data_IF_646576808732
#
_entry.id   IF_646576808732
#
_cell.length_a   1.000
_cell.length_b   1.000
_cell.length_c   1.000
_cell.angle_alpha   90.00
_cell.angle_beta   90.00
_cell.angle_gamma   90.00
#
_symmetry.space_group_name_H-M   'P 1'
#
loop_
_entity.id
_entity.type
_entity.pdbx_description
1 polymer ?
#
# COMPACT_ATOMS: atom_id res chain seq x y z
N UNK A 1 -8.22 18.21 17.78
CA UNK A 1 -8.32 16.98 17.10
C UNK A 1 -7.93 16.93 16.17
N UNK A 2 -7.34 15.62 15.31
CA UNK A 2 -6.83 15.50 14.05
C UNK A 2 -8.39 14.54 13.72
N UNK A 3 -8.63 15.80 12.53
CA UNK A 3 -10.12 15.06 11.93
C UNK A 3 -9.39 14.53 11.05
N UNK A 4 -9.14 13.00 11.51
CA UNK A 4 -8.44 12.03 9.94
C UNK A 4 -9.51 11.98 8.97
N UNK A 5 -9.18 11.86 7.79
CA UNK A 5 -10.20 11.52 6.80
C UNK A 5 -10.77 10.42 6.93
N UNK A 6 -12.20 9.96 6.35
CA UNK A 6 -13.11 9.06 6.12
C UNK A 6 -11.55 7.87 5.84
N UNK A 7 -11.51 6.73 6.50
CA UNK A 7 -10.91 5.37 6.54
C UNK A 7 -11.04 4.79 5.06
N UNK A 8 -12.14 5.30 4.23
CA UNK A 8 -12.41 4.59 3.08
C UNK A 8 -11.46 5.42 1.82
N UNK A 9 -10.63 6.53 2.48
CA UNK A 9 -10.23 7.35 1.05
C UNK A 9 -8.80 7.49 1.72
N UNK A 10 -7.97 6.35 2.79
CA UNK A 10 -6.65 6.70 3.39
C UNK A 10 -6.38 5.16 2.61
N UNK A 11 -5.16 5.46 1.51
CA UNK A 11 -4.64 4.18 1.18
C UNK A 11 -4.24 3.17 2.23
N UNK A 12 -3.72 3.75 3.78
CA UNK A 12 -2.88 3.33 4.92
C UNK A 12 -4.00 2.53 5.49
N UNK A 13 -5.43 2.76 5.86
CA UNK A 13 -5.88 2.15 6.52
C UNK A 13 -6.00 1.41 7.23
N UNK A 14 -6.07 0.22 6.55
CA UNK A 14 -4.78 -1.33 7.02
C UNK A 14 -4.09 -1.07 8.04
N UNK A 15 -2.91 -0.82 7.46
CA UNK A 15 -1.94 -0.32 8.28
C UNK A 15 -1.64 0.43 9.68
N UNK A 16 -2.62 1.36 9.11
CA UNK A 16 -3.03 2.22 10.75
C UNK A 16 -3.53 1.19 12.06
N UNK A 17 -4.70 0.32 11.45
CA UNK A 17 -5.69 -0.54 11.90
C UNK A 17 -4.37 -1.34 12.64
N UNK A 18 -3.27 -2.52 11.73
CA UNK A 18 -2.62 -2.79 12.31
C UNK A 18 -1.27 -2.98 13.44
N UNK A 19 -1.27 -1.44 12.67
CA UNK A 19 -0.25 -1.14 14.05
C UNK A 19 -1.08 -0.52 15.20
N UNK A 20 -2.40 0.05 15.17
CA UNK A 20 -2.57 0.11 16.51
C UNK A 20 -3.25 -0.96 17.59
N UNK A 21 -3.12 -2.31 16.47
CA UNK A 21 -3.44 -3.55 17.39
C UNK A 21 -2.66 -4.45 17.58
N UNK A 22 -1.30 -3.93 17.08
CA UNK A 22 0.13 -4.47 17.96
C UNK A 22 0.75 -3.40 18.89
N UNK A 23 0.00 -2.01 19.13
CA UNK A 23 0.83 -1.30 20.05
C UNK A 23 -0.53 -1.84 21.38
N UNK A 24 -1.37 -2.18 21.23
CA UNK A 24 -2.87 -2.92 22.32
C UNK A 24 -2.16 -3.99 22.43
N UNK A 25 -1.99 -4.93 21.70
CA UNK A 25 -1.38 -6.70 21.93
C UNK A 25 0.08 -6.59 21.00
N UNK A 26 1.30 -6.39 21.99
CA UNK A 26 2.16 -6.56 21.68
C UNK A 26 2.46 -7.86 21.71
N UNK A 27 3.31 -8.48 20.25
CA UNK A 27 3.78 -9.65 20.03
C UNK A 27 4.80 -10.45 21.36
N UNK A 28 4.56 -11.51 21.39
CA UNK A 28 6.19 -11.91 22.36
C UNK A 28 7.20 -12.01 22.00
N UNK A 29 8.51 -12.35 22.31
CA UNK A 29 9.63 -11.98 21.81
C UNK A 29 9.80 -13.58 20.47
N UNK A 30 10.13 -12.90 20.00
CA UNK A 30 10.65 -13.70 18.47
C UNK A 30 9.07 -14.05 17.72
N UNK A 31 8.20 -13.65 17.60
CA UNK A 31 6.79 -13.45 16.91
C UNK A 31 7.04 -12.09 15.70
N UNK A 32 7.30 -12.94 14.47
CA UNK A 32 8.10 -12.06 13.27
C UNK A 32 5.96 -11.22 12.69
N UNK A 33 6.31 -10.19 12.64
CA UNK A 33 4.91 -9.29 11.53
C UNK A 33 4.42 -10.23 11.07
N UNK A 34 2.97 -9.62 10.91
CA UNK A 34 2.17 -10.23 9.63
C UNK A 34 2.84 -9.56 8.26
N UNK A 35 3.54 -10.37 7.51
CA UNK A 35 4.65 -10.27 6.46
C UNK A 35 3.28 -9.84 5.50
N UNK A 36 2.38 -10.27 5.12
CA UNK A 36 1.05 -9.61 4.31
C UNK A 36 1.01 -8.03 4.54
N UNK A 37 0.55 -6.92 5.93
CA UNK A 37 0.99 -5.53 5.84
C UNK A 37 1.90 -5.18 4.87
N UNK A 38 3.40 -5.72 5.35
CA UNK A 38 4.44 -5.26 5.09
C UNK A 38 4.91 -5.04 3.52
N UNK A 39 4.17 -6.05 2.82
CA UNK A 39 4.25 -6.19 1.36
C UNK A 39 2.91 -5.47 0.44
N UNK A 40 2.18 -5.12 1.29
CA UNK A 40 1.12 -3.99 0.46
C UNK A 40 1.81 -2.71 -0.49
N UNK A 41 1.35 -2.92 -1.48
CA UNK A 41 1.77 -1.41 -2.53
C UNK A 41 1.79 -0.23 -1.46
N UNK A 42 0.36 0.18 -0.88
CA UNK A 42 -0.24 1.09 -0.35
C UNK A 42 1.04 1.55 0.81
N UNK A 43 1.53 0.71 1.58
CA UNK A 43 2.59 0.77 2.31
C UNK A 43 3.85 0.95 2.29
N UNK A 44 4.20 0.80 0.95
CA UNK A 44 5.37 1.51 0.46
C UNK A 44 5.63 3.19 0.68
N UNK A 45 7.21 3.44 0.83
CA UNK A 45 7.23 4.63 0.78
C UNK A 45 7.18 5.15 -0.53
N UNK A 46 6.86 6.61 -0.66
CA UNK A 46 6.34 7.49 -1.78
C UNK A 46 7.82 6.89 -2.77
N UNK A 47 7.52 6.69 -4.19
CA UNK A 47 8.47 6.53 -4.93
C UNK A 47 8.61 8.18 -5.61
N UNK A 48 9.93 8.12 -5.92
CA UNK A 48 10.22 9.57 -6.88
C UNK A 48 9.38 10.06 -8.18
N UNK A 49 9.01 11.10 -7.96
CA UNK A 49 8.19 11.81 -8.27
C UNK A 49 8.57 11.32 -9.86
N UNK A 50 9.87 11.39 -10.46
CA UNK A 50 10.18 11.47 -12.03
C UNK A 50 10.69 9.66 -12.33
N UNK A 51 10.63 8.79 -11.40
CA UNK A 51 11.00 7.51 -11.24
C UNK A 51 9.79 6.91 -12.61
N UNK A 52 10.51 5.55 -13.57
CA UNK A 52 9.15 5.09 -14.01
C UNK A 52 9.47 3.80 -14.55
N UNK A 53 10.07 3.11 -13.46
CA UNK A 53 9.85 1.71 -13.10
C UNK A 53 8.78 1.33 -12.65
N UNK A 54 8.19 -0.03 -13.13
CA UNK A 54 7.18 -0.77 -12.41
C UNK A 54 6.32 -0.65 -11.44
N UNK A 55 7.93 -0.55 -10.51
CA UNK A 55 7.07 -0.76 -8.89
C UNK A 55 7.06 0.53 -8.01
N UNK A 56 7.55 1.67 -9.08
CA UNK A 56 7.00 3.30 -8.85
C UNK A 56 5.53 3.56 -9.42
N UNK A 57 5.66 2.86 -10.51
CA UNK A 57 4.39 3.26 -11.48
C UNK A 57 3.32 2.65 -10.49
N UNK A 58 3.22 1.92 -9.95
CA UNK A 58 2.11 -0.02 -9.61
C UNK A 58 2.01 1.26 -7.97
N UNK A 59 3.23 1.80 -7.37
CA UNK A 59 3.16 2.13 -5.98
C UNK A 59 2.07 3.51 -6.37
N UNK A 60 2.09 4.29 -7.11
CA UNK A 60 1.50 5.17 -7.36
C UNK A 60 -0.04 5.18 -7.60
N UNK A 61 -0.15 4.18 -8.57
CA UNK A 61 -1.39 3.94 -8.15
C UNK A 61 -2.65 3.14 -7.58
N UNK A 62 -1.58 2.54 -6.57
CA UNK A 62 -2.48 1.95 -5.57
C UNK A 62 -2.96 3.29 -4.81
N UNK A 63 -1.82 4.28 -4.51
CA UNK A 63 -1.59 5.21 -3.88
C UNK A 63 -3.19 6.27 -3.87
N UNK A 64 -3.18 6.57 -5.38
CA UNK A 64 -3.92 7.42 -6.48
C UNK A 64 -5.44 6.83 -6.42
N UNK A 65 -5.91 5.47 -6.24
CA UNK A 65 -6.53 4.71 -6.46
C UNK A 65 -7.28 4.45 -5.19
N UNK A 66 -6.45 4.38 -3.87
CA UNK A 66 -6.70 3.83 -2.55
C UNK A 66 -7.05 2.70 -2.71
N UNK A 67 -6.22 1.55 -3.57
CA UNK A 67 -6.03 0.09 -3.84
C UNK A 67 -4.98 -0.38 -2.39
N UNK A 68 -6.11 -0.43 -1.26
CA UNK A 68 -4.74 -0.83 -0.33
C UNK A 68 -4.29 -2.50 -0.36
N UNK A 69 -4.87 -3.31 -0.93
CA UNK A 69 -4.97 -4.76 -1.16
C UNK A 69 -3.96 -5.58 -2.39
N UNK A 70 -3.14 -4.15 -2.99
CA UNK A 70 -2.07 -5.29 -3.83
C UNK A 70 -1.05 -4.85 -3.53
N UNK A 71 -0.15 -5.66 -3.49
CA UNK A 71 0.66 -6.36 -3.31
C UNK A 71 1.88 -6.42 -4.29
N UNK A 72 3.11 -6.92 -3.61
CA UNK A 72 4.39 -6.51 -4.79
C UNK A 72 4.27 -7.25 -5.80
N UNK A 73 3.53 -8.41 -5.18
CA UNK A 73 3.34 -9.82 -6.27
C UNK A 73 2.76 -9.11 -7.86
N UNK A 74 1.60 -8.17 -7.17
CA UNK A 74 0.61 -7.67 -8.54
C UNK A 74 1.18 -6.53 -9.27
N UNK A 75 2.58 -5.89 -8.81
CA UNK A 75 3.26 -4.87 -10.08
C UNK A 75 2.95 -5.39 -10.87
N UNK A 76 3.40 -6.50 -11.92
CA UNK A 76 3.24 -7.23 -13.08
C UNK A 76 2.10 -6.40 -13.74
N UNK A 77 0.81 -7.56 -13.21
CA UNK A 77 -0.79 -6.78 -13.40
C UNK A 77 -1.22 -5.86 -13.51
N UNK A 78 -0.65 -5.19 -12.37
CA UNK A 78 -1.04 -3.63 -12.74
C UNK A 78 -0.79 -2.62 -13.36
N UNK A 79 0.70 -2.75 -13.92
CA UNK A 79 1.75 -2.30 -14.72
C UNK A 79 0.80 -2.48 -16.61
N UNK A 80 0.30 -3.89 -16.48
CA UNK A 80 -0.23 -4.43 -17.80
C UNK A 80 -1.58 -3.39 -18.16
N UNK A 81 -2.06 -3.44 -16.70
CA UNK A 81 -3.86 -2.74 -16.85
C UNK A 81 -3.47 -1.32 -17.28
N UNK A 82 -2.26 -0.66 -16.43
CA UNK A 82 -1.90 0.90 -16.90
C UNK A 82 -2.07 0.78 -18.64
N UNK A 83 -0.85 0.10 -19.20
CA UNK A 83 -0.43 0.34 -20.11
C UNK A 83 -1.53 0.04 -21.25
N UNK A 84 -2.41 -1.42 -21.00
CA UNK A 84 -4.08 -1.49 -21.49
C UNK A 84 -4.59 -0.10 -21.64
N UNK A 85 -4.71 0.67 -21.07
CA UNK A 85 -4.89 1.95 -20.62
C UNK A 85 -4.65 3.34 -21.45
N UNK A 86 -3.56 3.01 -21.29
CA UNK A 86 -2.97 4.52 -22.06
C UNK A 86 -2.84 4.16 -23.63
N UNK A 87 -3.12 2.83 -23.70
CA UNK A 87 -3.31 2.65 -25.59
C UNK A 87 -4.46 2.53 -26.03
N UNK A 88 -5.74 3.10 -25.33
CA UNK A 88 -7.18 3.55 -25.63
C UNK A 88 -7.13 4.99 -25.47
#
# INVERSE_FOLDING_TARGET
MVVLPPLSKDPYVLAYRYREYMAQKPRRPRESNNAYHETLLANQPDPARDATDARSRAIRYAKEHHECYYEIKHINMIVQMLDDREAQ
#
